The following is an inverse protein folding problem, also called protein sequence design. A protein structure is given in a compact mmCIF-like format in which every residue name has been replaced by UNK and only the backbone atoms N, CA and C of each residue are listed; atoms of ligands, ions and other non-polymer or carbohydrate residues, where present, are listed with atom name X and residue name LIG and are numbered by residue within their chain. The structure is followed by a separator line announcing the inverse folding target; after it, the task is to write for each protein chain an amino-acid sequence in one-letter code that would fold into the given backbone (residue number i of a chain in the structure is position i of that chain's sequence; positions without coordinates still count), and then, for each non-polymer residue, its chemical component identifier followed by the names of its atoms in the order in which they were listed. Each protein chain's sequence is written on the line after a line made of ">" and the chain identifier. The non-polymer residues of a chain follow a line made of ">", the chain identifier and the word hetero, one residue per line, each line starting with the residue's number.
data_IF_726804659664
#
_entry.id   IF_726804659664
#
_cell.length_a   1.000
_cell.length_b   1.000
_cell.length_c   1.000
_cell.angle_alpha   90.00
_cell.angle_beta   90.00
_cell.angle_gamma   90.00
#
_symmetry.space_group_name_H-M   'P 1'
#
loop_
_entity.id
_entity.type
_entity.pdbx_description
1 polymer ?
#
# COMPACT_ATOMS: atom_id res chain seq x y z
N UNK A 1 5.81 13.98 -4.96
CA UNK A 1 7.31 13.74 -3.79
C UNK A 1 7.66 12.69 -3.98
N UNK A 2 7.53 11.62 -4.19
CA UNK A 2 8.26 10.38 -4.19
C UNK A 2 8.69 10.40 -6.17
N UNK A 3 8.19 11.16 -6.79
CA UNK A 3 9.43 10.92 -7.58
C UNK A 3 10.29 12.26 -8.05
N UNK A 4 10.07 12.88 -7.14
CA UNK A 4 11.19 14.31 -6.80
C UNK A 4 12.24 13.53 -6.24
N UNK A 5 11.68 12.84 -5.27
CA UNK A 5 12.90 12.06 -4.40
C UNK A 5 13.90 11.56 -4.52
N UNK A 6 12.88 10.45 -5.65
CA UNK A 6 13.36 9.34 -6.85
C UNK A 6 14.59 9.89 -7.80
N UNK A 7 13.91 10.72 -8.69
CA UNK A 7 14.94 11.44 -8.91
C UNK A 7 16.56 11.75 -8.53
N UNK A 8 16.09 12.91 -7.45
CA UNK A 8 17.14 13.03 -6.21
C UNK A 8 18.23 11.79 -6.07
N UNK A 9 17.63 10.72 -5.53
CA UNK A 9 18.54 9.82 -5.10
C UNK A 9 19.11 8.48 -6.55
N UNK A 10 18.76 8.87 -7.50
CA UNK A 10 18.55 8.26 -8.69
C UNK A 10 20.13 7.61 -8.96
N UNK A 11 20.95 8.86 -8.46
CA UNK A 11 22.71 8.72 -9.17
C UNK A 11 23.48 8.09 -7.87
N UNK A 12 22.50 7.69 -6.30
CA UNK A 12 23.39 6.71 -5.25
C UNK A 12 22.90 5.12 -5.91
N UNK A 13 22.10 5.26 -6.80
CA UNK A 13 21.24 3.78 -7.20
C UNK A 13 20.40 3.43 -6.02
N UNK A 14 19.63 4.44 -5.20
CA UNK A 14 18.99 4.38 -3.84
C UNK A 14 17.19 4.37 -4.89
N UNK A 15 16.30 3.55 -4.85
CA UNK A 15 14.87 3.31 -4.92
C UNK A 15 14.09 3.84 -3.51
N UNK A 16 13.25 4.65 -4.46
CA UNK A 16 12.34 5.52 -3.71
C UNK A 16 11.08 5.03 -4.19
N UNK A 17 10.67 4.85 -3.63
CA UNK A 17 8.68 4.31 -3.56
C UNK A 17 7.95 4.42 -2.28
N UNK A 18 6.71 4.49 -2.58
CA UNK A 18 5.57 5.03 -2.00
C UNK A 18 4.32 3.93 -1.47
N UNK A 19 3.68 3.70 -0.64
CA UNK A 19 2.45 3.12 -0.30
C UNK A 19 1.37 3.39 0.01
N UNK A 20 0.37 3.40 -0.89
CA UNK A 20 -0.53 4.21 -0.33
C UNK A 20 -1.68 2.77 0.24
N UNK A 21 -1.91 2.71 0.85
CA UNK A 21 -3.08 1.38 1.43
C UNK A 21 -4.28 1.86 2.03
N UNK A 22 -5.11 0.72 1.69
CA UNK A 22 -6.40 0.69 1.56
C UNK A 22 -7.26 0.81 3.32
N UNK A 23 -8.52 0.44 3.37
CA UNK A 23 -8.55 -0.19 4.91
C UNK A 23 -7.94 -1.01 5.58
N UNK A 24 -7.21 -1.42 6.37
CA UNK A 24 -6.58 -2.13 6.71
C UNK A 24 -6.92 -2.28 8.42
N UNK A 25 -7.16 -3.69 9.00
CA UNK A 25 -7.58 -3.48 10.78
C UNK A 25 -6.93 -3.74 11.62
N UNK A 26 -6.88 -2.98 12.07
CA UNK A 26 -6.14 -2.00 13.06
C UNK A 26 -7.17 -1.89 14.33
N UNK A 27 -6.34 -1.40 15.32
CA UNK A 27 -7.29 -1.33 16.69
C UNK A 27 -8.00 0.46 16.56
N UNK A 28 -7.58 1.29 16.14
CA UNK A 28 -8.37 2.08 15.05
C UNK A 28 -9.40 1.88 14.20
N UNK A 29 -9.43 1.23 13.87
CA UNK A 29 -10.93 0.58 12.97
C UNK A 29 -11.80 0.06 13.63
N UNK A 30 -11.47 -0.99 15.02
CA UNK A 30 -12.18 -1.72 15.79
C UNK A 30 -13.65 -0.75 16.15
N UNK A 31 -13.04 0.63 16.40
CA UNK A 31 -13.89 1.63 16.91
C UNK A 31 -15.45 2.40 16.02
N UNK A 32 -14.62 1.66 14.38
CA UNK A 32 -15.77 1.48 13.98
C UNK A 32 -17.49 0.99 13.72
N UNK A 33 -17.05 -0.28 14.33
CA UNK A 33 -18.07 -1.23 14.06
C UNK A 33 -18.46 -2.02 13.33
N UNK A 34 -19.42 -2.64 13.22
CA UNK A 34 -18.99 -3.71 12.39
C UNK A 34 -20.13 -3.40 11.00
N UNK A 35 -21.29 -2.35 11.46
CA UNK A 35 -21.41 -1.61 10.18
C UNK A 35 -20.72 -1.00 9.40
N UNK A 36 -19.81 -0.25 10.14
CA UNK A 36 -18.96 0.66 9.12
C UNK A 36 -17.81 -0.23 8.67
N UNK A 37 -17.43 -1.67 8.90
CA UNK A 37 -16.63 -2.12 8.53
C UNK A 37 -16.86 -3.26 7.48
N UNK A 38 -18.20 -3.51 7.62
CA UNK A 38 -18.81 -3.59 6.30
C UNK A 38 -19.08 -3.09 4.91
N UNK A 39 -19.40 -1.29 5.84
CA UNK A 39 -19.14 -0.57 4.70
C UNK A 39 -18.23 -0.27 4.06
N UNK A 40 -16.96 -0.22 4.41
CA UNK A 40 -15.09 -0.40 3.75
C UNK A 40 -14.93 -1.48 2.75
N UNK A 41 -15.90 -2.75 3.42
CA UNK A 41 -15.59 -3.55 2.55
C UNK A 41 -16.21 -3.52 1.29
N UNK A 42 -17.40 -3.27 1.36
CA UNK A 42 -18.03 -2.94 -0.07
C UNK A 42 -17.12 -1.62 -1.02
N UNK A 43 -16.51 -1.00 -0.28
CA UNK A 43 -15.75 -0.08 -1.30
C UNK A 43 -14.58 -1.05 -2.20
N UNK A 44 -14.18 -2.20 -1.61
CA UNK A 44 -12.81 -2.96 -2.14
C UNK A 44 -13.53 -4.16 -3.22
N UNK A 45 -12.51 -3.80 -4.56
CA UNK A 45 -13.17 -4.52 -5.52
C UNK A 45 -12.59 -6.22 -4.82
N UNK A 46 -11.91 -6.66 -3.63
CA UNK A 46 -11.54 -7.95 -3.08
C UNK A 46 -12.71 -8.23 -1.87
N UNK A 47 -13.25 -7.31 -1.80
CA UNK A 47 -14.60 -7.16 -0.93
C UNK A 47 -14.01 -7.52 0.67
N UNK A 48 -13.09 -6.75 1.16
CA UNK A 48 -12.41 -7.23 2.67
C UNK A 48 -11.50 -6.20 2.78
N UNK A 49 -11.31 -5.95 4.00
CA UNK A 49 -10.44 -4.89 4.98
C UNK A 49 -8.99 -5.94 5.13
N UNK A 50 -7.70 -5.28 4.96
CA UNK A 50 -6.62 -6.20 4.74
C UNK A 50 -5.93 -6.22 6.11
N UNK A 51 -5.21 -7.05 6.18
CA UNK A 51 -4.74 -7.80 7.57
C UNK A 51 -3.28 -6.76 7.39
N UNK A 52 -3.41 -6.78 8.87
CA UNK A 52 -1.90 -6.04 8.64
C UNK A 52 -0.57 -6.64 8.22
N UNK A 53 -0.62 -8.30 7.97
CA UNK A 53 0.61 -8.59 8.02
C UNK A 53 0.49 -8.89 6.11
N UNK A 54 -0.65 -8.73 5.42
CA UNK A 54 -1.28 -8.17 4.51
C UNK A 54 -0.28 -6.79 3.36
N UNK A 55 -0.32 -5.35 4.30
CA UNK A 55 0.34 -4.89 3.97
C UNK A 55 2.15 -4.57 4.29
N UNK A 56 1.98 -5.67 5.63
CA UNK A 56 3.47 -5.69 5.82
C UNK A 56 4.15 -6.62 4.35
N UNK A 57 3.58 -7.13 3.82
CA UNK A 57 3.84 -8.45 2.95
C UNK A 57 4.39 -7.65 1.53
N UNK A 58 3.40 -6.65 1.04
CA UNK A 58 3.44 -6.18 0.14
C UNK A 58 4.59 -4.94 0.57
N UNK A 59 5.20 -4.21 1.60
CA UNK A 59 5.85 -3.57 1.96
C UNK A 59 7.77 -4.17 1.76
N UNK A 60 7.60 -5.24 2.40
CA UNK A 60 8.76 -6.63 2.13
C UNK A 60 9.14 -6.42 0.50
N UNK A 61 7.99 -6.68 -0.28
CA UNK A 61 8.27 -7.06 -1.64
C UNK A 61 8.70 -5.66 -2.26
N UNK A 62 8.36 -4.21 -1.93
CA UNK A 62 8.87 -3.17 -2.62
C UNK A 62 10.37 -2.86 -2.12
N UNK A 63 10.66 -3.53 -0.88
CA UNK A 63 11.89 -3.25 -0.40
C UNK A 63 12.88 -4.45 -1.47
N UNK A 64 12.37 -5.52 -1.61
CA UNK A 64 13.18 -6.59 -1.82
C UNK A 64 14.04 -6.57 -3.54
N UNK A 65 15.24 -6.23 -4.28
CA UNK A 65 15.33 -5.79 -4.69
C UNK A 65 15.34 -7.31 -6.22
N UNK A 66 14.96 -8.48 -5.93
CA UNK A 66 14.43 -9.56 -6.29
C UNK A 66 13.49 -9.59 -7.12
N UNK A 67 12.40 -8.46 -6.50
CA UNK A 67 10.67 -8.73 -6.85
C UNK A 67 10.60 -7.60 -7.60
N UNK A 68 11.23 -5.90 -6.90
CA UNK A 68 11.13 -4.84 -7.43
C UNK A 68 12.40 -3.51 -7.94
N UNK A 69 13.25 -4.67 -8.26
CA UNK A 69 14.57 -3.80 -8.17
C UNK A 69 14.58 -3.25 -9.08
N UNK A 70 13.84 -2.91 -10.24
CA UNK A 70 13.57 -2.50 -11.68
C UNK A 70 12.39 -0.85 -11.16
N UNK A 71 12.09 -0.96 -10.07
CA UNK A 71 10.90 -0.38 -9.58
C UNK A 71 11.00 0.97 -8.95
N UNK A 72 11.20 2.24 -9.07
CA UNK A 72 11.02 3.41 -8.59
C UNK A 72 10.49 4.60 -9.14
N UNK A 73 10.46 5.82 -8.36
CA UNK A 73 9.43 6.41 -8.20
C UNK A 73 7.81 5.93 -8.22
N UNK A 74 7.50 5.08 -7.80
CA UNK A 74 6.04 4.20 -7.82
C UNK A 74 5.36 4.65 -6.97
N UNK A 75 4.09 4.88 -6.81
CA UNK A 75 3.16 4.72 -5.60
C UNK A 75 2.55 3.54 -5.96
N UNK A 76 2.70 2.20 -5.01
CA UNK A 76 1.86 1.19 -4.69
C UNK A 76 0.48 1.51 -3.97
N UNK A 77 -0.54 1.20 -5.00
CA UNK A 77 -2.31 1.29 -4.01
C UNK A 77 -2.51 0.24 -3.52
N UNK A 78 -2.07 -0.51 -2.50
CA UNK A 78 -2.10 -1.90 -1.81
C UNK A 78 -3.44 -1.48 -0.99
N UNK A 79 -4.53 -1.06 -1.54
CA UNK A 79 -6.20 -1.00 -1.51
C UNK A 79 -7.54 -1.67 -1.53
N UNK A 80 -6.82 -3.61 -1.76
CA UNK A 80 -7.92 -4.31 -2.39
C UNK A 80 -8.99 -3.98 -3.42
N UNK A 81 -8.18 -2.79 -4.79
CA UNK A 81 -9.11 -2.08 -5.58
C UNK A 81 -10.28 -0.97 -5.13
N UNK A 82 -10.12 -0.74 -4.21
CA UNK A 82 -10.45 0.38 -3.43
C UNK A 82 -10.56 1.81 -4.44
N UNK A 83 -9.40 1.94 -5.05
CA UNK A 83 -9.32 3.06 -6.25
C UNK A 83 -8.36 2.21 -6.97
N UNK A 84 -8.35 2.71 -8.04
CA UNK A 84 -7.13 2.05 -9.37
C UNK A 84 -7.13 3.86 -10.05
N UNK A 85 -5.63 3.83 -10.07
CA UNK A 85 -4.82 5.14 -10.54
C UNK A 85 -5.01 4.93 -12.07
#
# INVERSE_FOLDING_TARGET
>A
MTRTTAREFSGYRVRVNAIAPGPVNTPMLAGVGEQGIEAMKRTTLLGKVAEPHELAATVVGMACPMVSGYTTGQVFAANGGMYMA
#
